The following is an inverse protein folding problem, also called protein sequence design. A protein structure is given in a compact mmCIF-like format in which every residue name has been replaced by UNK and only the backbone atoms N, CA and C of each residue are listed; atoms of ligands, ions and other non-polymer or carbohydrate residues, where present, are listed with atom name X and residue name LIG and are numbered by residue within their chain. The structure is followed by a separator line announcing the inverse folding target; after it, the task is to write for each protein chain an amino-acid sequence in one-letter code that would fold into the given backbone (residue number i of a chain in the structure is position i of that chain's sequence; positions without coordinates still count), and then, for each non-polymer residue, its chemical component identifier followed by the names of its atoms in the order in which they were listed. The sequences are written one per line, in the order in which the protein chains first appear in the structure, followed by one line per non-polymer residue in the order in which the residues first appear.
data_IF_086956233775
#
_entry.id   IF_086956233775
#
_cell.length_a   1.000
_cell.length_b   1.000
_cell.length_c   1.000
_cell.angle_alpha   90.00
_cell.angle_beta   90.00
_cell.angle_gamma   90.00
#
_symmetry.space_group_name_H-M   'P 1'
#
loop_
_entity.id
_entity.type
_entity.pdbx_description
1 polymer ?
#
# COMPACT_ATOMS: atom_id res chain seq x y z
N UNK A 1 -0.70 21.33 3.48
CA UNK A 1 -1.86 21.06 3.29
C UNK A 1 -1.80 20.52 4.61
N UNK A 2 -3.18 20.26 5.00
CA UNK A 2 -3.78 19.44 5.94
C UNK A 2 -3.48 18.25 6.62
N UNK A 3 -3.23 17.60 7.58
CA UNK A 3 -2.85 16.16 7.54
C UNK A 3 -3.80 15.13 7.24
N UNK A 4 -3.93 14.30 6.11
CA UNK A 4 -5.06 13.43 6.21
C UNK A 4 -5.44 12.43 7.06
N UNK A 5 -6.39 11.99 7.13
CA UNK A 5 -7.09 11.04 8.24
C UNK A 5 -7.33 10.21 7.62
N UNK A 6 -6.89 8.71 7.91
CA UNK A 6 -7.48 7.79 7.62
C UNK A 6 -8.66 6.70 8.30
N UNK A 7 -9.09 5.68 7.36
CA UNK A 7 -10.34 5.26 8.39
C UNK A 7 -10.28 3.80 7.21
N UNK A 8 -10.33 2.99 8.27
CA UNK A 8 -10.41 1.47 7.25
C UNK A 8 -11.93 0.83 7.95
N UNK A 9 -12.24 -0.21 6.94
CA UNK A 9 -13.30 -1.40 7.15
C UNK A 9 -12.74 -2.48 7.06
N UNK A 10 -12.46 -3.38 8.01
CA UNK A 10 -12.38 -5.14 7.51
C UNK A 10 -13.39 -5.80 6.99
N UNK A 11 -12.83 -6.52 5.67
CA UNK A 11 -13.80 -7.95 5.52
C UNK A 11 -12.87 -8.94 5.41
N UNK A 12 -13.36 -10.19 6.16
CA UNK A 12 -12.75 -11.44 6.20
C UNK A 12 -13.25 -12.58 6.13
N UNK A 13 -12.51 -12.79 4.96
CA UNK A 13 -12.83 -14.22 4.42
C UNK A 13 -12.24 -15.35 5.14
N UNK A 14 -12.38 -16.93 4.34
CA UNK A 14 -11.44 -17.88 5.29
C UNK A 14 -10.01 -17.82 5.38
N UNK A 15 -9.58 -17.48 4.12
CA UNK A 15 -7.92 -17.35 4.13
C UNK A 15 -7.23 -16.08 3.81
N UNK A 16 -8.36 -14.95 3.56
CA UNK A 16 -7.38 -13.69 4.05
C UNK A 16 -8.36 -12.40 4.69
N UNK A 17 -7.75 -11.41 4.69
CA UNK A 17 -8.84 -10.21 5.68
C UNK A 17 -7.96 -9.03 4.49
N UNK A 18 -9.28 -7.97 4.21
CA UNK A 18 -9.22 -6.90 3.55
C UNK A 18 -9.46 -5.69 4.17
N UNK A 19 -8.73 -4.92 4.33
CA UNK A 19 -9.45 -3.49 5.09
C UNK A 19 -9.14 -2.31 3.75
N UNK A 20 -10.25 -1.84 3.46
CA UNK A 20 -10.97 -0.90 3.04
C UNK A 20 -10.24 0.25 3.21
N UNK A 21 -9.40 1.20 2.95
CA UNK A 21 -8.63 2.67 3.58
C UNK A 21 -8.78 3.48 3.13
N UNK A 22 -8.78 4.72 3.55
CA UNK A 22 -10.03 5.39 2.78
C UNK A 22 -9.86 6.62 3.34
N UNK A 23 -9.52 8.43 3.12
CA UNK A 23 -9.65 9.21 3.58
C UNK A 23 -10.68 9.87 4.09
N UNK A 24 -11.21 10.20 4.88
CA UNK A 24 -11.97 11.27 5.71
C UNK A 24 -13.48 12.09 4.39
N UNK A 25 -12.30 12.35 3.49
CA UNK A 25 -12.70 13.17 2.26
C UNK A 25 -12.69 12.45 1.36
N UNK A 26 -12.64 11.25 1.17
CA UNK A 26 -12.89 10.12 -0.06
C UNK A 26 -11.84 10.51 -1.34
N UNK A 27 -11.10 11.46 -1.04
CA UNK A 27 -10.02 11.58 -2.29
C UNK A 27 -9.24 10.82 -2.54
N UNK A 28 -8.73 9.72 -1.70
CA UNK A 28 -7.88 8.60 -1.10
C UNK A 28 -7.94 7.33 -1.43
N UNK A 29 -7.85 6.40 -1.75
CA UNK A 29 -8.21 4.95 -0.98
C UNK A 29 -7.68 3.88 -1.16
N UNK A 30 -7.59 2.69 -0.70
CA UNK A 30 -7.21 1.59 -1.04
C UNK A 30 -7.30 0.37 -0.36
N UNK A 31 -7.37 -1.14 -1.01
CA UNK A 31 -7.41 -2.18 -0.32
C UNK A 31 -5.96 -2.80 0.35
N UNK A 32 -5.78 -2.90 1.49
CA UNK A 32 -4.67 -3.69 1.84
C UNK A 32 -5.38 -5.21 2.42
N UNK A 33 -4.96 -6.14 2.26
CA UNK A 33 -5.16 -7.46 2.25
C UNK A 33 -4.19 -8.06 2.63
N UNK A 34 -4.38 -8.99 4.02
CA UNK A 34 -3.13 -10.16 4.69
C UNK A 34 -4.11 -11.77 4.36
N UNK A 35 -2.83 -12.17 3.94
CA UNK A 35 -3.45 -13.82 3.55
C UNK A 35 -2.47 -14.74 4.59
N UNK A 36 -3.12 -15.75 5.18
CA UNK A 36 -3.23 -16.25 5.69
C UNK A 36 -1.99 -17.52 5.43
N UNK A 37 -2.27 -17.60 4.40
CA UNK A 37 -0.92 -18.77 3.58
C UNK A 37 0.57 -17.73 3.50
N UNK A 38 0.63 -16.37 3.77
CA UNK A 38 1.71 -15.77 3.57
C UNK A 38 1.26 -14.69 4.51
N UNK A 39 1.26 -14.86 6.14
CA UNK A 39 1.23 -14.08 7.01
C UNK A 39 2.33 -12.73 7.38
N UNK A 40 3.57 -13.22 6.99
CA UNK A 40 4.12 -11.86 6.54
C UNK A 40 4.26 -11.00 5.60
N UNK A 41 3.48 -10.89 4.54
CA UNK A 41 3.12 -10.38 3.76
C UNK A 41 2.23 -10.12 3.20
N UNK A 42 1.80 -8.54 3.61
CA UNK A 42 0.61 -7.50 3.32
C UNK A 42 0.60 -6.86 1.60
N UNK A 43 -0.14 -6.82 1.00
CA UNK A 43 -0.50 -6.39 -0.56
C UNK A 43 -1.52 -5.44 -0.61
N UNK A 44 -0.95 -4.17 -1.40
CA UNK A 44 -2.04 -3.06 -1.78
C UNK A 44 -2.01 -3.59 -2.79
N UNK A 45 -3.35 -2.80 -2.90
CA UNK A 45 -4.17 -2.84 -4.35
C UNK A 45 -5.67 -1.77 -4.23
N UNK A 46 -5.93 -1.47 -5.74
CA UNK A 46 -7.13 -0.66 -6.00
C UNK A 46 -6.50 1.14 -5.38
N UNK A 47 -5.38 1.44 -5.55
CA UNK A 47 -5.47 2.09 -5.34
C UNK A 47 -5.68 3.84 -6.27
N UNK A 48 -6.04 4.25 -5.16
CA UNK A 48 -7.00 5.76 -6.01
C UNK A 48 -6.70 6.94 -5.38
N UNK A 49 -6.41 7.88 -5.88
CA UNK A 49 -5.90 9.50 -5.64
C UNK A 49 -7.18 10.21 -6.76
N UNK A 50 -8.06 10.94 -6.33
CA UNK A 50 -8.71 11.93 -6.89
C UNK A 50 -7.58 12.96 -7.66
N UNK A 51 -8.44 13.29 -8.69
CA UNK A 51 -6.80 13.63 -10.06
C UNK A 51 -7.12 14.82 -9.46
N UNK A 52 -7.59 15.71 -8.72
CA UNK A 52 -7.82 17.03 -7.99
C UNK A 52 -6.84 17.10 -7.11
N UNK A 53 -5.95 16.28 -6.59
CA UNK A 53 -5.45 15.76 -5.49
C UNK A 53 -3.97 15.20 -5.60
N UNK A 54 -3.70 15.26 -6.84
CA UNK A 54 -2.85 14.25 -7.26
C UNK A 54 -2.01 15.33 -7.19
N UNK A 55 -0.49 14.67 -7.14
CA UNK A 55 0.95 15.11 -6.23
C UNK A 55 1.10 16.27 -4.93
N UNK A 56 -0.40 15.88 -4.59
CA UNK A 56 -0.06 16.82 -3.25
C UNK A 56 0.54 15.97 -1.83
N UNK A 57 1.08 14.43 -2.45
CA UNK A 57 1.47 13.91 -1.23
C UNK A 57 0.34 12.71 -0.67
N UNK A 58 -0.79 12.72 -0.91
CA UNK A 58 -1.85 11.90 -0.99
C UNK A 58 -2.00 10.47 -0.71
N UNK A 59 -1.12 10.01 -2.30
CA UNK A 59 -0.71 8.81 -2.27
C UNK A 59 0.66 8.10 -1.46
N UNK A 60 0.96 9.43 -0.96
CA UNK A 60 2.43 8.53 -0.03
C UNK A 60 1.58 8.81 1.22
N UNK A 61 1.05 9.11 1.65
CA UNK A 61 -0.03 9.46 2.92
C UNK A 61 -0.40 7.91 2.97
N UNK A 62 -1.01 7.70 2.05
CA UNK A 62 -2.12 6.50 2.70
C UNK A 62 -1.22 5.14 2.18
N UNK A 63 0.04 5.19 1.52
CA UNK A 63 0.99 4.31 1.66
C UNK A 63 2.03 4.28 3.21
N UNK A 64 2.26 5.24 3.44
CA UNK A 64 2.73 5.17 4.68
C UNK A 64 2.02 5.16 5.58
N UNK A 65 0.51 4.72 5.63
CA UNK A 65 -0.68 4.44 6.70
C UNK A 65 -0.77 3.06 6.76
N UNK A 66 -0.79 2.50 5.51
CA UNK A 66 -0.32 0.86 5.15
C UNK A 66 1.36 0.35 5.99
N UNK A 67 2.04 0.94 5.19
CA UNK A 67 3.17 0.47 6.29
C UNK A 67 3.30 0.45 7.58
N UNK A 68 2.42 1.25 8.31
CA UNK A 68 2.62 1.35 9.93
C UNK A 68 1.81 0.07 10.18
N UNK A 69 0.13 0.26 9.39
CA UNK A 69 -0.77 -1.40 9.56
C UNK A 69 -0.03 -2.16 10.00
N UNK A 70 1.07 -2.54 8.26
CA UNK A 70 1.41 -3.91 8.13
C UNK A 70 2.33 -4.33 9.33
N UNK A 71 3.50 -3.48 9.65
CA UNK A 71 4.27 -3.04 10.89
C UNK A 71 3.27 -3.98 12.11
N UNK A 72 2.29 -3.15 12.04
CA UNK A 72 1.31 -3.25 13.66
C UNK A 72 1.22 -5.22 13.48
N UNK A 73 0.99 -5.22 12.56
CA UNK A 73 0.27 -6.84 12.23
C UNK A 73 1.70 -7.80 12.06
N UNK A 74 2.94 -7.43 12.15
CA UNK A 74 3.91 -8.68 12.45
C UNK A 74 4.08 -8.76 10.59
N UNK A 75 3.71 -7.59 10.06
CA UNK A 75 4.31 -8.06 8.45
C UNK A 75 5.75 -7.39 8.17
N UNK A 76 6.16 -8.66 7.20
CA UNK A 76 7.56 -8.15 7.00
C UNK A 76 7.80 -7.56 5.75
N UNK A 77 6.93 -7.49 4.69
CA UNK A 77 6.89 -7.31 3.30
C UNK A 77 5.67 -6.59 3.13
N UNK A 78 5.41 -5.23 2.11
CA UNK A 78 4.25 -4.93 1.58
C UNK A 78 4.51 -4.90 0.12
N UNK A 79 3.61 -5.45 -0.99
CA UNK A 79 3.83 -5.63 -2.18
C UNK A 79 2.45 -4.41 -2.32
N UNK A 80 3.04 -4.38 -3.88
CA UNK A 80 2.01 -3.44 -4.64
C UNK A 80 2.11 -3.15 -5.83
N UNK A 81 0.69 -3.72 -6.41
CA UNK A 81 0.88 -3.76 -7.87
C UNK A 81 0.97 -2.69 -8.40
N UNK A 82 1.95 -2.64 -9.53
CA UNK A 82 1.68 -1.49 -10.53
C UNK A 82 0.92 -1.91 -11.76
N UNK A 83 0.58 -0.35 -12.62
CA UNK A 83 0.17 -0.85 -13.78
C UNK A 83 1.04 -0.57 -14.94
N UNK A 84 0.93 -0.68 -16.13
CA UNK A 84 1.94 -0.90 -17.26
C UNK A 84 2.89 0.78 -17.35
N UNK A 85 1.79 1.64 -16.92
CA UNK A 85 2.51 2.69 -17.04
C UNK A 85 3.78 3.30 -16.41
N UNK A 86 4.89 3.54 -16.92
CA UNK A 86 6.27 3.83 -16.77
C UNK A 86 6.02 4.90 -15.24
N UNK A 87 5.92 5.75 -14.99
CA UNK A 87 5.57 6.78 -14.34
C UNK A 87 5.20 6.58 -13.20
N UNK A 88 4.39 5.23 -12.90
CA UNK A 88 3.99 4.60 -11.51
C UNK A 88 5.01 4.18 -11.02
N UNK A 89 5.77 3.32 -12.27
CA UNK A 89 6.82 2.61 -11.24
C UNK A 89 7.88 3.03 -11.26
N UNK A 90 8.38 4.22 -11.49
CA UNK A 90 9.32 5.28 -11.16
C UNK A 90 8.67 6.03 -10.09
N UNK A 91 7.42 6.09 -9.86
CA UNK A 91 7.31 6.51 -8.21
C UNK A 91 7.37 5.63 -7.33
N UNK A 92 7.07 4.39 -7.09
CA UNK A 92 6.96 3.22 -6.55
C UNK A 92 8.54 2.82 -6.30
N UNK A 93 9.28 2.94 -6.80
CA UNK A 93 10.91 2.84 -6.88
C UNK A 93 11.25 4.27 -5.50
N UNK A 94 10.82 5.28 -5.90
CA UNK A 94 11.14 6.83 -5.26
C UNK A 94 10.48 6.23 -3.22
N UNK A 95 9.38 5.67 -3.82
CA UNK A 95 9.19 5.52 -2.31
C UNK A 95 9.66 4.02 -1.40
N UNK A 96 10.49 3.31 -2.44
CA UNK A 96 11.28 2.41 -1.54
C UNK A 96 10.55 0.81 -2.27
N UNK A 97 9.53 0.77 -2.94
CA UNK A 97 9.75 -0.23 -3.58
C UNK A 97 10.28 -0.81 -4.68
N UNK A 98 10.49 -2.31 -4.70
CA UNK A 98 11.88 -2.73 -5.69
C UNK A 98 10.74 -3.72 -6.51
N UNK A 99 10.88 -3.96 -7.60
CA UNK A 99 10.45 -4.91 -8.74
C UNK A 99 10.57 -6.04 -8.35
N UNK A 100 9.76 -6.71 -7.85
CA UNK A 100 10.14 -8.36 -7.70
C UNK A 100 9.72 -9.25 -8.88
N UNK A 101 9.12 -8.69 -10.00
CA UNK A 101 8.78 -9.83 -10.55
C UNK A 101 9.22 -9.11 -12.51
N UNK A 102 9.08 -9.84 -13.33
CA UNK A 102 8.98 -8.94 -14.72
C UNK A 102 7.66 -8.62 -15.33
N UNK A 103 6.62 -8.55 -14.64
CA UNK A 103 5.30 -8.52 -14.57
C UNK A 103 4.88 -6.84 -13.54
N UNK A 104 4.22 -6.92 -12.35
CA UNK A 104 4.08 -5.82 -11.92
C UNK A 104 4.20 -5.73 -10.62
N UNK A 105 4.31 -6.69 -9.67
CA UNK A 105 4.72 -6.61 -8.35
C UNK A 105 6.25 -5.83 -7.82
N UNK A 106 5.86 -5.16 -7.09
CA UNK A 106 7.22 -4.26 -6.24
C UNK A 106 6.21 -4.52 -4.82
N UNK A 107 7.37 -4.56 -4.29
CA UNK A 107 7.59 -5.01 -2.74
C UNK A 107 8.51 -4.13 -2.19
N UNK A 108 8.51 -4.02 -0.65
CA UNK A 108 9.32 -3.23 0.09
C UNK A 108 9.26 -4.03 1.83
N UNK A 109 10.49 -3.77 2.05
CA UNK A 109 10.13 -4.28 3.89
C UNK A 109 9.91 -3.08 4.73
N UNK A 110 9.00 -3.45 5.63
CA UNK A 110 8.27 -2.73 6.35
C UNK A 110 8.17 -3.02 7.87
N UNK A 111 9.59 -4.17 8.11
CA UNK A 111 9.79 -4.58 9.23
C UNK A 111 11.30 -3.61 10.38
N UNK A 112 12.08 -2.71 9.51
CA UNK A 112 12.30 -1.93 10.43
C UNK A 112 13.23 -1.05 9.29
N UNK A 113 12.40 -0.88 8.46
CA UNK A 113 12.28 0.57 7.58
C UNK A 113 13.33 0.52 6.38
N UNK A 114 14.15 -0.93 6.49
CA UNK A 114 14.98 -1.21 5.55
C UNK A 114 14.65 -2.48 4.21
N UNK A 115 14.42 -2.05 2.84
CA UNK A 115 14.20 -3.39 2.74
C UNK A 115 15.53 -4.17 2.15
N UNK A 116 15.26 -5.58 2.11
CA UNK A 116 16.14 -6.48 1.84
C UNK A 116 16.60 -6.66 0.49
N UNK A 117 17.71 -6.72 0.42
CA UNK A 117 18.75 -6.58 -0.65
C UNK A 117 18.94 -8.01 -1.08
#
# INVERSE_FOLDING_TARGET
MNELKFNSVPQKWDDYETLFVFSDNGWVSCRLSFYTDTPQDAVISDLYVHKSVRKQGCATAIINWCIECSKDRGCNSLFIRSDNDDWIRQWYKRLGFKKKSSQVWFAMSVNNGVFDK
#
